data_IF_658033924273
#
_entry.id   IF_658033924273
#
_cell.length_a   1.000
_cell.length_b   1.000
_cell.length_c   1.000
_cell.angle_alpha   90.00
_cell.angle_beta   90.00
_cell.angle_gamma   90.00
#
_symmetry.space_group_name_H-M   'P 1'
#
loop_
_entity.id
_entity.type
_entity.pdbx_description
1 polymer ?
#
# COMPACT_ATOMS: atom_id res chain seq x y z
N UNK A 1 3.30 -3.20 5.03
CA UNK A 1 3.02 -4.76 4.92
C UNK A 1 0.94 -4.33 5.35
N UNK A 2 0.02 -4.20 4.61
CA UNK A 2 -1.25 -4.22 5.37
C UNK A 2 -1.65 -5.74 5.84
N UNK A 3 -2.20 -5.52 7.15
CA UNK A 3 -2.91 -6.75 7.60
C UNK A 3 -4.08 -6.84 8.07
N UNK A 4 -4.87 -7.26 7.36
CA UNK A 4 -6.51 -7.34 7.30
C UNK A 4 -7.24 -6.78 6.24
N UNK A 5 -8.50 -6.76 6.42
CA UNK A 5 -9.27 -6.50 4.98
C UNK A 5 -9.65 -4.89 4.84
N UNK A 6 -9.32 -4.58 3.53
CA UNK A 6 -9.60 -2.81 3.19
C UNK A 6 -9.82 -1.66 4.13
N UNK A 7 -9.95 -1.95 5.10
CA UNK A 7 -10.35 -0.70 6.11
C UNK A 7 -9.07 -0.05 6.36
N UNK A 8 -8.48 -0.39 6.51
CA UNK A 8 -6.93 0.02 6.72
C UNK A 8 -5.94 1.06 5.39
N UNK A 9 -6.63 0.82 4.35
CA UNK A 9 -6.09 1.21 3.22
C UNK A 9 -5.76 2.86 3.24
N UNK A 10 -7.11 3.46 3.29
CA UNK A 10 -6.62 4.91 3.33
C UNK A 10 -5.21 5.35 4.61
N UNK A 11 -5.18 4.43 5.44
CA UNK A 11 -4.20 5.15 6.36
C UNK A 11 -2.40 4.76 6.00
N UNK A 12 -2.64 3.22 5.28
CA UNK A 12 -1.77 2.65 5.00
C UNK A 12 -1.11 3.71 3.63
N UNK A 13 -1.84 4.28 3.05
CA UNK A 13 -2.09 5.39 1.96
C UNK A 13 -1.29 6.45 2.39
N UNK A 14 -1.64 7.21 3.42
CA UNK A 14 -1.15 8.00 4.34
C UNK A 14 0.27 8.28 5.07
N UNK A 15 0.23 6.85 5.40
CA UNK A 15 1.82 6.59 6.15
C UNK A 15 2.99 6.63 4.98
N UNK A 16 2.43 5.63 3.86
CA UNK A 16 2.96 5.34 2.38
C UNK A 16 3.56 7.07 1.85
N UNK A 17 2.87 7.78 1.79
CA UNK A 17 2.70 9.39 1.34
C UNK A 17 3.56 10.11 1.88
N UNK A 18 3.65 10.43 3.24
CA UNK A 18 4.33 10.99 4.22
C UNK A 18 6.17 10.54 4.19
N UNK A 19 5.74 8.70 3.86
CA UNK A 19 7.24 8.69 3.91
C UNK A 19 8.30 8.80 2.50
N UNK A 20 6.99 8.99 1.40
CA UNK A 20 7.58 9.45 -0.03
C UNK A 20 7.78 11.01 0.27
N UNK A 21 7.24 11.67 0.94
CA UNK A 21 7.48 13.06 1.24
C UNK A 21 9.19 13.82 2.11
N UNK A 22 9.36 12.76 3.14
CA UNK A 22 10.52 12.50 3.96
C UNK A 22 11.32 12.24 2.71
N UNK A 23 11.36 11.49 1.66
CA UNK A 23 12.19 11.06 0.75
C UNK A 23 13.10 11.72 -0.58
N UNK A 24 11.74 12.81 -0.59
CA UNK A 24 11.14 13.54 -1.71
C UNK A 24 11.18 13.13 -2.88
N UNK A 25 9.72 12.14 -2.39
CA UNK A 25 8.90 12.07 -3.50
C UNK A 25 7.55 12.46 -3.28
N UNK A 26 6.96 11.95 -4.50
CA UNK A 26 5.48 12.32 -4.50
C UNK A 26 4.43 11.58 -5.22
N UNK A 27 3.30 11.33 -4.78
CA UNK A 27 2.99 9.97 -5.56
C UNK A 27 2.62 10.54 -7.32
N UNK A 28 2.82 9.48 -7.70
CA UNK A 28 2.27 10.12 -9.39
C UNK A 28 1.58 9.69 -10.03
N UNK A 29 0.64 8.85 -9.59
CA UNK A 29 -0.81 8.48 -10.09
C UNK A 29 -1.45 8.31 -8.85
N UNK A 30 -2.81 8.43 -8.71
CA UNK A 30 -3.86 7.64 -8.09
C UNK A 30 -4.25 6.27 -8.07
N UNK A 31 -3.90 5.89 -9.24
CA UNK A 31 -3.66 4.21 -9.76
C UNK A 31 -2.57 3.79 -8.73
N UNK A 32 -2.77 2.31 -8.17
CA UNK A 32 -2.16 1.35 -7.24
C UNK A 32 -2.47 0.32 -7.39
N UNK A 33 -1.76 -1.00 -7.33
CA UNK A 33 -2.35 -2.19 -7.52
C UNK A 33 -1.74 -2.92 -6.09
N UNK A 34 -2.65 -3.70 -5.75
CA UNK A 34 -2.72 -4.98 -4.73
C UNK A 34 -2.09 -5.92 -5.29
N UNK A 35 -0.64 -6.41 -4.69
CA UNK A 35 -0.64 -7.99 -4.37
C UNK A 35 -0.63 -8.70 -3.63
N UNK A 36 -1.29 -9.41 -3.54
CA UNK A 36 -1.73 -10.82 -2.63
C UNK A 36 -0.60 -11.75 -2.40
N UNK A 37 0.47 -11.68 -1.44
CA UNK A 37 1.18 -12.49 -0.60
C UNK A 37 0.37 -13.66 -0.71
N UNK A 38 -0.42 -13.77 0.02
CA UNK A 38 -1.19 -15.35 0.18
C UNK A 38 -2.50 -15.56 -0.43
N UNK A 39 -2.73 -17.00 -0.68
CA UNK A 39 -3.69 -17.20 -1.33
C UNK A 39 -5.25 -17.11 -0.40
N UNK A 40 -6.22 -15.75 -1.08
CA UNK A 40 -7.35 -15.38 0.23
C UNK A 40 -8.59 -16.35 0.41
N UNK A 41 -8.22 -17.47 -0.38
CA UNK A 41 -9.14 -18.35 -0.45
C UNK A 41 -8.54 -19.22 0.48
N UNK A 42 -7.50 -19.50 0.65
CA UNK A 42 -7.21 -20.45 1.36
C UNK A 42 -6.56 -19.96 3.08
N UNK A 43 -6.24 -18.88 3.57
CA UNK A 43 -5.66 -18.24 4.50
C UNK A 43 -6.43 -17.30 5.03
N UNK A 44 -6.71 -17.56 6.15
CA UNK A 44 -7.52 -16.94 7.58
C UNK A 44 -7.18 -15.41 7.58
N UNK A 45 -8.10 -14.73 7.06
CA UNK A 45 -8.16 -13.28 6.80
C UNK A 45 -7.09 -12.41 7.93
N UNK A 46 -6.59 -12.95 8.96
CA UNK A 46 -5.88 -12.16 10.17
C UNK A 46 -4.46 -12.54 9.65
N UNK A 47 -3.99 -13.69 8.89
CA UNK A 47 -3.04 -14.42 7.94
C UNK A 47 -2.47 -13.38 7.03
N UNK A 48 -3.57 -12.86 5.97
CA UNK A 48 -3.75 -11.85 4.69
C UNK A 48 -2.35 -11.70 4.94
N UNK A 49 -1.35 -11.23 3.28
CA UNK A 49 -0.65 -10.41 3.43
C UNK A 49 -1.21 -9.53 2.01
N UNK A 50 -1.07 -8.41 2.30
CA UNK A 50 -1.27 -7.77 0.92
C UNK A 50 -0.37 -6.74 0.88
N UNK A 51 0.60 -6.31 -0.17
CA UNK A 51 1.50 -5.33 -0.51
C UNK A 51 0.61 -4.47 -1.24
N UNK A 52 0.91 -3.14 -1.38
CA UNK A 52 0.19 -1.68 -2.00
C UNK A 52 1.49 -1.40 -2.55
N UNK A 53 1.28 -0.99 -3.73
CA UNK A 53 2.16 -0.75 -4.61
C UNK A 53 1.54 0.70 -5.39
N UNK A 54 2.20 1.71 -5.57
CA UNK A 54 1.61 2.63 -6.17
C UNK A 54 2.62 3.58 -7.47
N UNK A 55 2.92 4.31 -7.91
CA UNK A 55 3.82 5.08 -8.74
C UNK A 55 4.40 6.19 -8.12
N UNK A 56 5.56 6.51 -7.69
CA UNK A 56 6.01 7.77 -7.12
C UNK A 56 7.42 8.40 -8.49
N UNK A 57 7.27 9.78 -8.64
CA UNK A 57 7.93 11.04 -9.07
C UNK A 57 8.86 11.46 -8.19
N UNK A 58 10.43 11.85 -8.33
CA UNK A 58 11.04 12.77 -7.71
C UNK A 58 10.17 14.21 -7.69
N UNK A 59 10.25 14.77 -5.88
CA UNK A 59 9.71 16.00 -6.13
C UNK A 59 11.10 16.86 -6.42
N UNK A 60 11.33 17.46 -7.89
CA UNK A 60 12.21 18.37 -8.35
C UNK A 60 11.90 19.72 -7.78
#
# INVERSE_FOLDING_TARGET
MVKGSFEDEPQSFARMDAFCREQGYVRSSKIHREIYLSDPRRTEPSKLKTVLRFPVSKQD
#
